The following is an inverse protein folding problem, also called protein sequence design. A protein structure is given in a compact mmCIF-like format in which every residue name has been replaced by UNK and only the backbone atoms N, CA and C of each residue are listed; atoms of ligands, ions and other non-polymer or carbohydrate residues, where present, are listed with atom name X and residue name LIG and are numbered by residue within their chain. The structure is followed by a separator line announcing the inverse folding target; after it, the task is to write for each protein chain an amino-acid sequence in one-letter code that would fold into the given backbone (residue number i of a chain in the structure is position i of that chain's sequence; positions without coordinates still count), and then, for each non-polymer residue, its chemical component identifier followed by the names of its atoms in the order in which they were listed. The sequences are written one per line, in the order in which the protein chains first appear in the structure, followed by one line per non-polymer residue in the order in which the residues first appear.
data_IF_868465100517
#
_entry.id   IF_868465100517
#
_cell.length_a   1.000
_cell.length_b   1.000
_cell.length_c   1.000
_cell.angle_alpha   90.00
_cell.angle_beta   90.00
_cell.angle_gamma   90.00
#
_symmetry.space_group_name_H-M   'P 1'
#
loop_
_entity.id
_entity.type
_entity.pdbx_description
1 polymer ?
#
# COMPACT_ATOMS: atom_id res chain seq x y z
N UNK A 1 42.24 -25.06 -85.09
CA UNK A 1 41.24 -24.02 -84.66
C UNK A 1 41.25 -24.52 -83.58
N UNK A 2 40.91 -23.40 -82.50
CA UNK A 2 40.33 -23.61 -80.73
C UNK A 2 40.34 -25.05 -79.77
N UNK A 3 41.65 -24.83 -79.18
CA UNK A 3 41.17 -25.17 -78.09
C UNK A 3 39.80 -24.41 -77.06
N UNK A 4 39.02 -25.24 -76.56
CA UNK A 4 38.56 -24.51 -74.92
C UNK A 4 38.16 -25.57 -74.65
N UNK A 5 39.20 -25.49 -72.88
CA UNK A 5 39.31 -26.30 -71.86
C UNK A 5 37.97 -26.07 -70.67
N UNK A 6 37.33 -27.10 -70.45
CA UNK A 6 36.42 -26.72 -69.25
C UNK A 6 36.87 -26.21 -67.98
N UNK A 7 36.75 -25.19 -67.67
CA UNK A 7 36.43 -24.56 -65.84
C UNK A 7 35.84 -25.27 -64.96
N UNK A 8 36.56 -25.52 -64.45
CA UNK A 8 36.24 -26.32 -63.29
C UNK A 8 35.77 -25.10 -62.15
N UNK A 9 34.81 -24.30 -62.02
CA UNK A 9 34.76 -22.93 -60.94
C UNK A 9 34.46 -24.04 -59.51
N UNK A 10 35.48 -23.92 -58.93
CA UNK A 10 35.00 -24.01 -57.15
C UNK A 10 34.77 -22.79 -56.39
N UNK A 11 33.24 -23.30 -56.33
CA UNK A 11 33.04 -21.98 -55.30
C UNK A 11 32.33 -22.28 -54.22
N UNK A 12 33.46 -21.63 -53.29
CA UNK A 12 33.07 -22.07 -51.67
C UNK A 12 32.00 -21.23 -51.47
N UNK A 13 31.37 -21.64 -51.08
CA UNK A 13 30.16 -21.47 -50.29
C UNK A 13 30.49 -21.20 -48.54
N UNK A 14 31.36 -19.99 -48.55
CA UNK A 14 31.19 -19.36 -47.41
C UNK A 14 29.49 -19.08 -46.00
N UNK A 15 29.44 -20.52 -45.63
CA UNK A 15 28.43 -20.59 -44.36
C UNK A 15 28.16 -19.63 -43.72
N UNK A 16 27.80 -18.80 -43.75
CA UNK A 16 27.38 -17.53 -42.81
C UNK A 16 26.26 -18.30 -41.43
N UNK A 17 26.96 -18.58 -40.83
CA UNK A 17 26.34 -19.08 -39.40
C UNK A 17 26.03 -17.53 -38.67
N UNK A 18 24.64 -17.53 -38.70
CA UNK A 18 24.43 -16.50 -37.95
C UNK A 18 24.11 -16.87 -36.48
N UNK A 19 24.79 -17.01 -35.16
CA UNK A 19 24.17 -17.38 -33.81
C UNK A 19 22.50 -17.18 -33.91
N UNK A 20 21.95 -18.21 -33.77
CA UNK A 20 20.61 -17.80 -33.35
C UNK A 20 20.28 -17.06 -32.07
N UNK A 21 20.16 -15.81 -31.79
CA UNK A 21 20.15 -14.92 -30.24
C UNK A 21 19.01 -16.31 -29.87
N UNK A 22 18.97 -16.83 -28.54
CA UNK A 22 17.59 -17.34 -27.94
C UNK A 22 17.51 -16.34 -27.16
N UNK A 23 16.28 -15.66 -27.71
CA UNK A 23 15.45 -14.96 -26.66
C UNK A 23 15.44 -15.42 -25.14
N UNK A 24 16.62 -15.65 -24.09
CA UNK A 24 15.99 -15.37 -22.88
C UNK A 24 14.58 -15.11 -22.86
N UNK A 25 13.82 -15.73 -21.91
CA UNK A 25 12.62 -15.11 -21.35
C UNK A 25 13.25 -15.00 -20.01
N UNK A 26 13.42 -13.24 -19.92
CA UNK A 26 13.97 -12.75 -18.69
C UNK A 26 13.06 -13.20 -17.53
N UNK A 27 13.07 -13.76 -16.90
CA UNK A 27 12.97 -14.05 -15.64
C UNK A 27 12.44 -12.55 -14.62
N UNK A 28 11.32 -11.78 -14.74
CA UNK A 28 10.51 -10.50 -14.77
C UNK A 28 10.94 -10.63 -13.53
N UNK A 29 12.23 -10.15 -12.53
CA UNK A 29 11.86 -9.81 -11.55
C UNK A 29 10.98 -8.22 -11.35
N UNK A 30 10.12 -8.12 -10.42
CA UNK A 30 9.18 -7.20 -10.75
C UNK A 30 9.40 -5.78 -10.19
N UNK A 31 10.75 -5.64 -9.93
CA UNK A 31 11.57 -4.15 -9.13
C UNK A 31 12.47 -3.82 -10.51
N UNK A 32 12.37 -4.11 -11.62
CA UNK A 32 13.84 -3.61 -12.36
C UNK A 32 12.98 -2.00 -13.01
N UNK A 33 13.60 -0.83 -12.06
CA UNK A 33 13.31 0.45 -12.65
C UNK A 33 13.76 0.62 -13.57
N UNK A 34 14.60 -0.05 -13.86
CA UNK A 34 15.50 0.55 -15.75
C UNK A 34 14.61 0.39 -16.68
N UNK A 35 13.55 0.12 -16.69
CA UNK A 35 12.29 -0.52 -17.64
C UNK A 35 11.33 -0.08 -17.57
N UNK A 36 11.72 1.16 -16.29
CA UNK A 36 9.99 1.99 -15.95
C UNK A 36 9.97 3.17 -17.34
N UNK A 37 8.66 3.61 -17.67
CA UNK A 37 9.19 5.05 -18.37
C UNK A 37 9.34 6.23 -17.18
N UNK A 38 10.37 6.71 -18.05
CA UNK A 38 10.54 8.23 -17.20
C UNK A 38 9.28 9.20 -17.27
N UNK A 39 8.58 9.52 -16.03
CA UNK A 39 7.57 10.67 -15.62
C UNK A 39 8.53 11.68 -15.33
N UNK A 40 8.02 13.03 -15.21
CA UNK A 40 8.95 14.25 -14.73
C UNK A 40 8.24 14.41 -13.36
N UNK A 41 9.38 14.86 -12.87
CA UNK A 41 8.56 15.20 -11.27
C UNK A 41 7.61 16.69 -10.85
N UNK A 42 7.80 16.91 -11.51
CA UNK A 42 7.18 18.42 -11.87
C UNK A 42 5.21 17.65 -12.19
N UNK A 43 4.98 16.55 -13.59
CA UNK A 43 3.76 16.10 -13.61
C UNK A 43 3.25 14.99 -12.39
N UNK A 44 4.16 14.57 -11.88
CA UNK A 44 4.26 13.62 -10.72
C UNK A 44 3.41 14.61 -9.04
N UNK A 45 4.05 16.02 -9.14
CA UNK A 45 3.59 17.02 -8.07
C UNK A 45 2.21 17.35 -8.57
N UNK A 46 1.78 17.25 -9.60
CA UNK A 46 0.52 17.23 -9.93
C UNK A 46 -0.69 16.81 -9.67
N UNK A 47 -0.24 15.26 -9.48
CA UNK A 47 -1.45 14.56 -9.63
C UNK A 47 -2.34 14.64 -7.94
N UNK A 48 -3.80 14.27 -8.49
CA UNK A 48 -4.46 14.17 -7.27
C UNK A 48 -3.96 12.73 -6.19
N UNK A 49 -3.02 12.66 -5.41
CA UNK A 49 -2.49 11.67 -4.28
C UNK A 49 -3.65 10.97 -3.35
N UNK A 50 -4.59 10.53 -3.41
CA UNK A 50 -5.57 9.77 -2.72
C UNK A 50 -4.62 9.09 -1.68
N UNK A 51 -4.64 9.51 -0.76
CA UNK A 51 -3.76 8.64 0.76
C UNK A 51 -5.21 7.56 0.82
N UNK A 52 -3.82 6.51 1.59
CA UNK A 52 -4.70 4.85 1.36
C UNK A 52 -3.70 4.25 2.79
N UNK A 53 -4.54 4.63 3.97
CA UNK A 53 -4.33 4.41 5.01
C UNK A 53 -4.42 2.79 5.33
N UNK A 54 -3.51 1.67 5.43
CA UNK A 54 -3.26 -0.12 5.55
C UNK A 54 -3.96 -0.18 7.39
N UNK A 55 -5.03 -0.97 7.34
CA UNK A 55 -5.48 -1.95 6.33
C UNK A 55 -7.13 -1.49 5.25
N UNK A 56 -6.52 -1.16 4.17
CA UNK A 56 -7.51 -0.58 3.56
C UNK A 56 -7.90 -1.19 2.06
N UNK A 57 -9.31 -1.13 1.79
CA UNK A 57 -9.75 -1.14 0.52
C UNK A 57 -10.50 -0.48 -0.14
N UNK A 58 -10.23 0.21 -1.63
CA UNK A 58 -11.02 0.85 -1.96
C UNK A 58 -11.32 0.43 -3.64
N UNK A 59 -12.27 0.72 -4.27
CA UNK A 59 -13.03 0.97 -5.72
C UNK A 59 -12.73 1.82 -6.56
N UNK A 60 -11.69 2.14 -7.40
CA UNK A 60 -11.32 2.89 -8.08
C UNK A 60 -12.25 3.35 -9.22
N UNK A 61 -12.87 3.82 -10.18
CA UNK A 61 -13.41 3.97 -11.49
C UNK A 61 -12.55 4.91 -12.00
N UNK A 62 -11.56 4.80 -12.89
CA UNK A 62 -11.04 5.16 -14.18
C UNK A 62 -11.51 5.67 -15.56
N UNK A 63 -12.33 6.75 -15.41
CA UNK A 63 -12.84 7.37 -16.67
C UNK A 63 -12.51 8.79 -17.07
N UNK A 64 -13.04 8.71 -18.46
CA UNK A 64 -12.49 10.19 -19.68
C UNK A 64 -12.11 11.30 -18.61
N UNK A 65 -12.67 11.44 -17.45
CA UNK A 65 -12.45 12.82 -16.45
C UNK A 65 -11.46 12.35 -15.26
N UNK A 66 -10.98 10.96 -15.00
CA UNK A 66 -9.61 10.80 -14.24
C UNK A 66 -8.22 11.46 -15.20
N UNK A 67 -7.28 12.11 -13.78
CA UNK A 67 -6.19 12.59 -14.73
C UNK A 67 -5.60 11.61 -15.58
N UNK A 68 -4.47 12.25 -16.32
CA UNK A 68 -4.14 11.36 -17.58
C UNK A 68 -2.44 11.91 -17.36
N UNK A 69 -1.82 11.05 -17.87
CA UNK A 69 -0.05 11.35 -18.09
C UNK A 69 -0.20 10.68 -19.48
N UNK A 70 0.47 12.32 -20.15
CA UNK A 70 1.13 11.87 -21.90
C UNK A 70 2.53 11.95 -21.99
N UNK A 71 3.22 11.09 -21.09
CA UNK A 71 4.45 10.97 -21.26
C UNK A 71 4.94 9.27 -21.08
N UNK A 72 6.32 9.31 -22.13
CA UNK A 72 6.68 8.36 -22.34
C UNK A 72 5.57 7.43 -23.36
N UNK A 73 5.17 6.20 -23.22
CA UNK A 73 4.09 5.38 -23.48
C UNK A 73 2.92 5.64 -22.43
N UNK A 74 2.80 5.94 -21.92
CA UNK A 74 1.72 6.20 -20.88
C UNK A 74 0.35 6.75 -21.59
N UNK A 75 -0.68 6.02 -21.57
CA UNK A 75 -1.88 6.79 -22.10
C UNK A 75 -3.26 5.71 -21.43
N UNK A 76 -4.34 6.80 -21.75
CA UNK A 76 -5.32 6.39 -20.73
C UNK A 76 -5.19 7.56 -19.50
N UNK A 77 -6.41 6.75 -18.28
CA UNK A 77 -6.06 7.51 -17.19
C UNK A 77 -5.78 7.14 -15.95
N UNK A 78 -5.09 7.75 -14.94
CA UNK A 78 -3.79 7.31 -14.14
C UNK A 78 -5.02 7.05 -12.40
N UNK A 79 -4.38 6.15 -11.84
CA UNK A 79 -5.04 6.37 -10.31
C UNK A 79 -3.95 6.32 -9.72
N UNK A 80 -3.42 7.72 -8.56
CA UNK A 80 -2.57 7.80 -7.87
C UNK A 80 -2.55 7.91 -6.54
N UNK A 81 -1.78 7.05 -5.86
CA UNK A 81 -2.05 6.46 -3.88
C UNK A 81 -1.18 6.89 -3.39
N UNK A 82 -1.23 7.47 -2.06
CA UNK A 82 0.07 8.01 -0.94
C UNK A 82 -0.04 7.02 0.04
N UNK A 83 0.67 6.28 0.25
CA UNK A 83 0.72 4.84 1.33
C UNK A 83 1.08 5.52 2.43
N UNK A 84 1.26 5.61 3.97
CA UNK A 84 1.90 5.44 5.05
C UNK A 84 3.28 4.59 4.89
N UNK A 85 4.39 4.70 4.95
CA UNK A 85 5.68 3.70 4.85
C UNK A 85 6.37 3.70 6.39
N UNK A 86 5.69 4.33 7.40
CA UNK A 86 6.16 3.80 8.32
C UNK A 86 5.32 2.78 9.20
N UNK A 87 4.60 1.87 8.62
CA UNK A 87 4.10 0.70 9.36
C UNK A 87 4.64 -0.99 8.48
N UNK A 88 6.28 -0.75 8.55
CA UNK A 88 6.38 -1.99 8.16
C UNK A 88 6.08 -2.94 6.63
N UNK A 89 6.58 -4.09 6.56
CA UNK A 89 6.00 -5.04 5.16
C UNK A 89 4.83 -4.56 4.61
N UNK A 90 4.03 -3.96 3.66
CA UNK A 90 2.76 -3.78 3.43
C UNK A 90 2.46 -4.66 1.76
N UNK A 91 1.83 -5.28 1.65
CA UNK A 91 1.14 -6.46 0.60
C UNK A 91 -0.07 -5.25 -0.08
N UNK A 92 -0.25 -5.48 -1.44
CA UNK A 92 -0.85 -4.72 -2.03
C UNK A 92 -1.59 -5.50 -2.92
N UNK A 93 -2.68 -5.63 -2.80
CA UNK A 93 -3.29 -6.71 -4.43
C UNK A 93 -4.43 -5.30 -4.68
N UNK A 94 -3.93 -5.45 -6.36
CA UNK A 94 -4.30 -4.37 -7.08
C UNK A 94 -5.41 -5.54 -8.19
N UNK A 95 -6.58 -5.42 -8.48
CA UNK A 95 -7.51 -5.95 -9.34
C UNK A 95 -8.05 -4.66 -10.34
N UNK A 96 -8.29 -5.15 -11.80
CA UNK A 96 -8.69 -4.29 -12.60
C UNK A 96 -9.52 -5.41 -13.56
N UNK A 97 -10.83 -4.84 -13.26
CA UNK A 97 -12.08 -6.02 -13.15
C UNK A 97 -12.75 -5.66 -14.85
N UNK A 98 -12.90 -6.72 -15.49
CA UNK A 98 -13.21 -7.29 -16.35
C UNK A 98 -14.79 -6.44 -16.05
N UNK A 99 -15.16 -5.64 -17.33
CA UNK A 99 -16.83 -5.45 -17.47
C UNK A 99 -17.05 -5.02 -19.16
N UNK A 100 -18.16 -5.37 -19.32
CA UNK A 100 -18.40 -5.60 -21.10
C UNK A 100 -17.36 -5.98 -21.75
N UNK A 101 -16.90 -6.84 -21.30
CA UNK A 101 -15.51 -7.50 -22.45
C UNK A 101 -14.67 -6.22 -22.90
N UNK A 102 -14.61 -5.17 -21.85
CA UNK A 102 -13.63 -4.14 -21.53
C UNK A 102 -13.00 -4.44 -20.25
N UNK A 103 -11.18 -4.46 -20.13
CA UNK A 103 -10.50 -4.40 -19.72
C UNK A 103 -9.38 -3.64 -19.71
N UNK A 104 -8.91 -2.66 -17.80
CA UNK A 104 -8.10 -2.15 -17.89
C UNK A 104 -6.95 -2.81 -17.67
N UNK A 105 -5.67 -2.23 -18.28
CA UNK A 105 -4.51 -3.24 -18.25
C UNK A 105 -3.45 -2.47 -17.53
N UNK A 106 -3.18 -2.71 -16.11
CA UNK A 106 -2.25 -1.93 -15.18
C UNK A 106 -1.04 -2.29 -15.36
N UNK A 107 -0.19 -1.42 -15.34
CA UNK A 107 1.19 -1.09 -15.12
C UNK A 107 0.88 -0.38 -13.64
N UNK A 108 2.51 -0.21 -12.70
CA UNK A 108 2.06 0.23 -11.50
C UNK A 108 3.75 0.46 -11.41
N UNK A 109 3.72 1.90 -11.10
CA UNK A 109 5.06 2.63 -10.97
C UNK A 109 4.94 2.90 -9.24
N UNK A 110 6.05 2.04 -8.50
CA UNK A 110 5.57 2.60 -7.20
C UNK A 110 7.20 3.80 -6.89
N UNK A 111 6.76 4.60 -6.02
CA UNK A 111 8.17 5.93 -5.92
C UNK A 111 8.17 6.09 -4.71
N UNK A 112 9.57 6.58 -4.08
CA UNK A 112 9.72 7.02 -2.83
C UNK A 112 9.11 8.17 -2.42
N UNK A 113 9.54 8.62 -0.99
CA UNK A 113 9.19 10.12 -0.61
C UNK A 113 9.28 11.09 -1.53
N UNK A 114 10.83 10.78 -2.44
CA UNK A 114 11.20 11.91 -2.88
C UNK A 114 10.63 11.77 -4.59
N UNK A 115 9.20 11.04 -4.66
CA UNK A 115 9.08 10.54 -6.02
C UNK A 115 9.90 10.10 -7.04
N UNK A 116 11.03 9.12 -6.45
CA UNK A 116 11.73 8.37 -7.76
C UNK A 116 11.46 6.92 -7.71
N UNK A 117 11.56 6.65 -8.83
CA UNK A 117 11.13 5.13 -8.85
C UNK A 117 11.98 3.97 -7.76
N UNK A 118 11.44 3.44 -7.16
CA UNK A 118 11.48 2.48 -6.30
C UNK A 118 11.28 0.95 -6.78
N UNK A 119 10.49 0.67 -7.51
CA UNK A 119 10.02 -0.62 -8.30
C UNK A 119 8.68 -0.23 -9.13
N UNK A 120 8.77 -1.47 -10.24
CA UNK A 120 8.29 -0.97 -11.58
C UNK A 120 7.40 -2.71 -11.07
N UNK A 121 5.88 -2.71 -11.63
CA UNK A 121 5.28 -3.89 -12.37
C UNK A 121 4.42 -3.36 -13.27
N UNK A 122 5.23 -4.21 -14.77
CA UNK A 122 4.60 -4.37 -15.82
C UNK A 122 3.12 -4.82 -15.95
N UNK A 123 2.23 -4.50 -17.03
CA UNK A 123 1.08 -5.43 -17.06
C UNK A 123 1.23 -6.59 -17.24
N UNK A 124 2.32 -7.26 -17.93
CA UNK A 124 2.41 -8.66 -17.57
C UNK A 124 2.80 -9.63 -16.34
N UNK A 125 2.78 -8.50 -15.27
CA UNK A 125 2.64 -8.72 -13.78
C UNK A 125 1.20 -9.58 -13.19
N UNK A 126 0.43 -8.69 -13.83
CA UNK A 126 -1.28 -8.95 -13.73
C UNK A 126 -1.91 -10.29 -14.60
N UNK A 127 -2.09 -11.50 -13.71
CA UNK A 127 -2.67 -12.43 -14.36
C UNK A 127 -4.50 -12.57 -14.35
N UNK A 128 -4.45 -13.16 -15.37
CA UNK A 128 -5.87 -13.21 -15.53
C UNK A 128 -6.42 -14.29 -14.52
N UNK A 129 -7.36 -13.85 -13.64
CA UNK A 129 -8.35 -14.78 -12.83
C UNK A 129 -9.44 -14.71 -12.76
N UNK A 130 -10.04 -15.63 -13.21
CA UNK A 130 -11.47 -16.29 -13.27
C UNK A 130 -12.63 -15.17 -12.10
N UNK A 131 -13.73 -15.44 -12.50
CA UNK A 131 -14.91 -15.20 -11.86
C UNK A 131 -14.99 -16.34 -11.19
N UNK A 132 -15.25 -15.91 -9.43
CA UNK A 132 -15.75 -16.82 -8.65
C UNK A 132 -17.73 -16.51 -8.19
N UNK A 133 -17.89 -16.88 -7.08
CA UNK A 133 -19.15 -16.75 -6.36
C UNK A 133 -19.61 -14.81 -6.36
N UNK A 134 -18.41 -14.52 -5.82
CA UNK A 134 -18.44 -13.12 -4.81
C UNK A 134 -17.64 -12.13 -6.28
N UNK A 135 -16.92 -12.72 -6.66
CA UNK A 135 -15.84 -11.82 -7.49
C UNK A 135 -15.90 -11.94 -9.33
N UNK A 136 -15.50 -10.61 -9.96
CA UNK A 136 -15.36 -10.63 -11.43
C UNK A 136 -14.37 -11.19 -11.73
N UNK A 137 -14.38 -11.58 -13.12
CA UNK A 137 -13.26 -11.70 -13.75
C UNK A 137 -12.16 -10.68 -13.61
N UNK A 138 -10.86 -10.71 -13.80
CA UNK A 138 -9.89 -9.39 -13.63
C UNK A 138 -8.82 -9.93 -13.79
N UNK A 139 -8.01 -9.18 -14.23
CA UNK A 139 -6.36 -9.06 -13.74
C UNK A 139 -5.82 -9.10 -12.52
N UNK A 140 -5.17 -9.25 -11.89
CA UNK A 140 -4.44 -9.38 -10.71
C UNK A 140 -3.14 -9.39 -10.54
N UNK A 141 -2.82 -8.57 -9.25
CA UNK A 141 -1.23 -8.74 -9.01
C UNK A 141 -0.79 -8.65 -7.83
N UNK A 142 -0.37 -9.42 -6.81
CA UNK A 142 0.35 -9.01 -5.31
C UNK A 142 1.36 -8.25 -5.08
N UNK A 143 1.46 -7.50 -4.60
CA UNK A 143 3.00 -6.62 -4.80
C UNK A 143 3.41 -6.47 -2.98
N UNK A 144 4.72 -6.68 -3.05
CA UNK A 144 4.85 -7.18 -1.87
C UNK A 144 5.97 -5.91 -1.24
N UNK A 145 6.02 -5.16 -0.64
CA UNK A 145 6.62 -3.74 -0.36
C UNK A 145 7.21 -3.89 0.84
N UNK A 146 8.29 -3.28 0.74
CA UNK A 146 9.12 -2.94 2.20
C UNK A 146 9.83 -1.84 2.05
N UNK A 147 8.81 -0.81 2.19
CA UNK A 147 9.28 0.56 2.52
C UNK A 147 10.78 0.56 3.77
N UNK A 148 12.03 1.72 3.24
CA UNK A 148 13.30 1.69 3.72
C UNK A 148 13.21 2.28 4.88
N UNK A 149 13.89 1.98 5.80
CA UNK A 149 14.06 2.09 7.43
C UNK A 149 14.12 4.11 7.23
N UNK A 150 12.72 4.55 8.19
CA UNK A 150 12.97 6.09 8.02
C UNK A 150 12.08 6.39 7.10
N UNK A 151 11.90 5.84 6.31
CA UNK A 151 10.42 6.83 4.68
C UNK A 151 9.49 6.54 5.43
N UNK A 152 8.73 7.81 5.21
CA UNK A 152 7.66 8.30 6.03
C UNK A 152 6.34 8.07 5.02
N UNK A 153 6.31 7.89 3.45
CA UNK A 153 5.45 7.53 2.49
C UNK A 153 6.02 7.03 1.50
N UNK A 154 5.40 6.15 0.83
CA UNK A 154 5.29 5.57 -0.94
C UNK A 154 4.72 6.27 -1.89
N UNK A 155 4.51 6.38 -2.96
CA UNK A 155 3.52 6.54 -4.03
C UNK A 155 2.99 5.34 -4.48
N UNK A 156 2.11 5.24 -5.39
CA UNK A 156 1.85 4.03 -6.08
C UNK A 156 0.82 4.90 -7.24
N UNK A 157 1.73 4.57 -8.83
CA UNK A 157 1.18 5.55 -9.79
C UNK A 157 0.20 4.36 -10.73
N UNK A 158 -0.54 3.84 -10.54
CA UNK A 158 -1.50 2.84 -11.38
C UNK A 158 -1.91 3.52 -13.06
N UNK A 159 -1.18 3.27 -13.58
CA UNK A 159 -1.84 3.66 -15.52
C UNK A 159 -1.28 2.50 -16.64
N UNK A 160 -1.83 2.85 -17.57
CA UNK A 160 -1.84 1.86 -18.42
C UNK A 160 -0.91 2.35 -19.75
N UNK A 161 -0.14 1.38 -20.62
CA UNK A 161 0.40 1.60 -21.92
C UNK A 161 -0.27 1.83 -23.48
N UNK A 162 0.50 2.39 -24.24
CA UNK A 162 0.09 2.46 -25.77
C UNK A 162 0.06 0.97 -25.81
N UNK A 163 1.29 0.02 -26.08
CA UNK A 163 1.27 -1.33 -26.00
C UNK A 163 0.65 -2.06 -25.39
N UNK A 164 0.04 -1.90 -24.00
CA UNK A 164 -0.98 -3.31 -23.43
C UNK A 164 -2.47 -2.76 -23.86
N UNK A 165 -2.37 -1.43 -24.45
CA UNK A 165 -4.22 -0.58 -25.06
C UNK A 165 -4.23 -1.65 -26.45
N UNK A 166 -3.37 -1.92 -27.07
CA UNK A 166 -3.15 -3.02 -28.37
C UNK A 166 -3.39 -4.05 -27.91
N UNK A 167 -3.42 -4.82 -26.60
CA UNK A 167 -3.32 -6.32 -26.59
C UNK A 167 -4.98 -6.59 -26.30
N UNK A 168 -5.19 -7.78 -25.62
CA UNK A 168 -6.07 -8.35 -25.60
C UNK A 168 -5.80 -9.06 -23.82
N UNK A 169 -6.63 -10.10 -23.71
CA UNK A 169 -6.86 -10.28 -22.31
C UNK A 169 -7.89 -11.80 -22.93
N UNK A 170 -7.81 -12.92 -23.03
CA UNK A 170 -8.54 -14.29 -23.38
C UNK A 170 -9.64 -14.39 -21.75
N UNK A 171 -10.49 -14.53 -21.78
CA UNK A 171 -11.34 -14.58 -20.62
C UNK A 171 -11.71 -16.30 -20.48
N UNK A 172 -11.62 -17.05 -19.60
CA UNK A 172 -12.54 -18.18 -19.34
C UNK A 172 -14.36 -18.18 -19.89
N UNK A 173 -14.91 -18.76 -20.73
CA UNK A 173 -15.99 -18.92 -20.96
C UNK A 173 -16.91 -19.83 -20.05
N UNK A 174 -18.23 -18.94 -19.82
CA UNK A 174 -19.02 -19.31 -17.91
C UNK A 174 -19.40 -20.63 -18.17
N UNK A 175 -19.65 -20.96 -19.53
CA UNK A 175 -20.11 -22.61 -20.07
C UNK A 175 -18.90 -23.47 -19.42
N UNK A 176 -17.80 -22.86 -19.94
CA UNK A 176 -16.82 -23.63 -19.33
C UNK A 176 -16.41 -23.97 -18.22
N UNK A 177 -16.01 -22.85 -17.12
CA UNK A 177 -16.52 -22.64 -15.98
C UNK A 177 -17.09 -23.02 -14.86
N UNK A 178 -18.48 -23.11 -15.66
CA UNK A 178 -19.86 -23.87 -14.98
C UNK A 178 -19.33 -25.49 -14.90
N UNK A 179 -18.92 -26.06 -16.62
CA UNK A 179 -18.96 -27.38 -16.30
C UNK A 179 -17.69 -27.74 -16.04
N UNK A 180 -16.17 -26.86 -15.76
CA UNK A 180 -15.35 -27.45 -14.75
C UNK A 180 -15.90 -27.40 -13.06
N UNK A 181 -16.83 -26.63 -12.75
CA UNK A 181 -17.03 -26.43 -11.52
C UNK A 181 -18.17 -27.57 -10.70
N UNK A 182 -18.67 -28.67 -11.72
CA UNK A 182 -19.62 -29.27 -11.37
C UNK A 182 -19.69 -30.92 -12.11
N UNK A 183 -17.86 -30.76 -12.10
CA UNK A 183 -17.52 -32.19 -12.93
C UNK A 183 -17.90 -32.66 -14.27
N UNK A 184 -18.51 -32.05 -15.06
CA UNK A 184 -19.00 -31.81 -16.61
C UNK A 184 -17.60 -32.19 -17.90
N UNK A 185 -17.98 -33.01 -18.62
CA UNK A 185 -17.11 -32.28 -19.72
C UNK A 185 -16.97 -30.83 -20.15
N UNK A 186 -16.15 -30.33 -20.51
CA UNK A 186 -15.62 -28.95 -20.67
C UNK A 186 -16.40 -28.72 -22.14
N UNK A 187 -17.37 -27.78 -22.10
CA UNK A 187 -17.13 -28.12 -23.91
C UNK A 187 -16.53 -27.32 -25.01
N UNK A 188 -16.34 -27.92 -26.35
CA UNK A 188 -15.52 -27.20 -27.48
C UNK A 188 -16.15 -25.71 -27.36
N UNK A 189 -16.06 -24.61 -27.03
CA UNK A 189 -16.45 -23.56 -27.66
C UNK A 189 -15.75 -22.50 -27.35
N UNK A 190 -15.40 -21.29 -28.74
CA UNK A 190 -14.43 -20.35 -28.09
C UNK A 190 -14.18 -19.51 -27.00
N UNK A 191 -13.19 -19.07 -26.22
CA UNK A 191 -13.33 -18.04 -25.06
C UNK A 191 -13.40 -16.68 -24.90
N UNK A 192 -13.78 -15.88 -24.85
CA UNK A 192 -14.13 -14.33 -24.65
C UNK A 192 -12.79 -14.05 -24.96
N UNK A 193 -12.89 -12.91 -25.64
CA UNK A 193 -11.37 -11.75 -25.89
C UNK A 193 -12.37 -10.62 -24.57
N UNK A 194 -11.58 -10.18 -24.04
CA UNK A 194 -11.70 -8.49 -22.80
C UNK A 194 -10.89 -7.58 -24.09
N UNK A 195 -11.51 -6.85 -24.62
CA UNK A 195 -9.89 -5.52 -25.70
C UNK A 195 -9.84 -4.68 -24.05
N UNK A 196 -8.52 -4.33 -24.18
CA UNK A 196 -7.93 -3.63 -23.52
C UNK A 196 -8.70 -2.31 -23.57
N UNK A 197 -8.62 -1.32 -22.68
CA UNK A 197 -9.01 0.24 -22.69
C UNK A 197 -8.78 1.06 -21.71
N UNK A 198 -8.60 2.50 -21.96
CA UNK A 198 -7.24 3.62 -21.42
C UNK A 198 -8.48 3.89 -20.34
N UNK A 199 -9.68 3.04 -19.53
CA UNK A 199 -10.42 3.41 -18.77
C UNK A 199 -11.11 1.78 -17.84
N UNK A 200 -11.43 1.85 -17.11
CA UNK A 200 -12.23 0.93 -16.61
C UNK A 200 -12.34 1.11 -14.79
N UNK A 201 -12.48 -0.35 -14.32
CA UNK A 201 -12.63 -0.23 -13.03
C UNK A 201 -11.47 -0.81 -12.02
N UNK A 202 -10.64 -0.07 -11.05
CA UNK A 202 -10.13 -0.87 -10.12
C UNK A 202 -10.02 -1.14 -8.70
N UNK A 203 -9.63 -2.12 -8.31
CA UNK A 203 -9.59 -2.55 -6.90
C UNK A 203 -8.40 -2.92 -6.44
N UNK A 204 -8.50 -2.02 -5.06
CA UNK A 204 -6.98 -1.85 -4.52
C UNK A 204 -6.85 -2.25 -3.13
N UNK A 205 -6.68 -3.05 -2.69
CA UNK A 205 -6.22 -4.11 -1.06
C UNK A 205 -4.83 -3.76 -0.76
N UNK A 206 -4.84 -2.82 0.82
CA UNK A 206 -3.43 -3.16 1.42
C UNK A 206 -3.66 -3.50 3.01
N UNK A 207 -2.86 -4.41 2.94
CA UNK A 207 -2.54 -4.50 4.34
C UNK A 207 -0.55 -4.52 4.91
N UNK A 208 -0.73 -3.89 5.77
CA UNK A 208 0.55 -3.79 6.18
C UNK A 208 0.62 -4.95 7.46
N UNK A 209 1.95 -5.41 7.64
CA UNK A 209 2.40 -6.28 8.75
C UNK A 209 2.28 -5.89 10.35
N UNK A 210 1.80 -4.90 10.18
CA UNK A 210 1.72 -4.00 11.81
C UNK A 210 0.53 -4.30 11.98
N UNK A 211 0.05 -5.54 12.92
CA UNK A 211 -1.20 -5.17 13.68
C UNK A 211 -2.08 -7.21 13.65
N UNK A 212 -0.52 -8.01 13.76
CA UNK A 212 -1.50 -8.80 14.07
C UNK A 212 -1.70 -8.66 15.48
N UNK A 213 -2.79 -8.88 15.77
CA UNK A 213 -3.00 -8.53 17.31
C UNK A 213 -2.73 -9.05 18.24
N UNK A 214 -1.55 -9.05 19.48
CA UNK A 214 -1.66 -9.80 20.98
C UNK A 214 -2.53 -9.65 21.14
N UNK A 215 -3.51 -10.24 21.19
CA UNK A 215 -4.76 -10.46 21.91
C UNK A 215 -3.81 -10.92 23.51
N UNK A 216 -4.17 -10.06 24.25
CA UNK A 216 -3.62 -10.43 25.65
C UNK A 216 -4.80 -11.17 26.37
N UNK A 217 -4.42 -12.36 26.67
CA UNK A 217 -5.04 -13.28 27.00
C UNK A 217 -4.66 -13.33 28.57
N UNK A 218 -5.79 -13.12 29.39
CA UNK A 218 -5.58 -12.78 30.78
C UNK A 218 -7.17 -11.61 31.29
N UNK A 219 -8.25 -11.86 31.59
CA UNK A 219 -9.57 -11.46 32.51
C UNK A 219 -9.63 -9.78 32.69
N UNK A 220 -10.73 -9.57 31.74
CA UNK A 220 -11.46 -8.58 32.05
C UNK A 220 -12.56 -8.95 33.23
N UNK A 221 -12.65 -8.41 34.09
CA UNK A 221 -13.51 -8.02 34.94
C UNK A 221 -14.42 -7.14 34.67
N UNK A 222 -15.85 -7.72 34.78
CA UNK A 222 -17.12 -7.08 34.39
C UNK A 222 -17.97 -6.29 34.79
N UNK A 223 -18.73 -4.83 33.72
CA UNK A 223 -20.13 -4.87 34.54
C UNK A 223 -20.49 -3.37 35.10
N UNK A 224 -21.29 -2.78 35.21
CA UNK A 224 -21.90 -2.60 33.68
C UNK A 224 -22.64 -1.02 33.88
N UNK A 225 -23.34 -0.53 32.67
CA UNK A 225 -23.91 0.69 32.18
C UNK A 225 -24.63 1.71 33.04
N UNK A 226 -24.74 3.23 32.40
CA UNK A 226 -26.36 3.34 32.69
C UNK A 226 -25.96 5.33 31.86
N UNK A 227 -27.03 5.72 31.42
CA UNK A 227 -26.62 6.87 30.29
C UNK A 227 -27.61 7.78 30.84
N UNK A 228 -27.50 9.23 30.28
CA UNK A 228 -27.36 10.35 30.11
C UNK A 228 -29.15 11.32 30.56
N UNK A 229 -28.17 12.48 31.69
CA UNK A 229 -29.50 13.56 31.70
C UNK A 229 -28.72 15.02 30.95
N UNK A 230 -29.30 15.58 30.44
CA UNK A 230 -29.40 17.08 29.69
C UNK A 230 -30.27 17.84 31.12
N UNK A 231 -29.59 19.21 30.97
CA UNK A 231 -29.99 20.66 31.18
C UNK A 231 -28.88 21.60 31.09
N UNK A 232 -29.59 22.48 30.38
CA UNK A 232 -29.64 23.99 30.48
C UNK A 232 -28.60 24.90 29.38
N UNK A 233 -28.93 25.26 28.52
CA UNK A 233 -28.87 26.55 27.58
C UNK A 233 -27.77 27.38 28.29
N UNK A 234 -26.62 27.97 27.11
CA UNK A 234 -27.38 28.67 25.97
C UNK A 234 -26.13 29.00 25.34
N UNK A 235 -26.50 29.46 23.79
CA UNK A 235 -25.38 29.93 23.08
C UNK A 235 -24.54 30.99 23.11
N UNK A 236 -24.02 31.20 22.07
CA UNK A 236 -22.84 32.27 21.85
C UNK A 236 -23.24 33.66 21.35
N UNK A 237 -22.00 34.63 21.34
CA UNK A 237 -21.76 34.97 20.03
C UNK A 237 -20.04 35.31 20.06
N UNK A 238 -19.16 34.77 18.85
CA UNK A 238 -18.03 34.97 17.95
C UNK A 238 -17.45 36.47 17.86
N UNK A 239 -16.77 36.24 16.94
CA UNK A 239 -15.16 35.75 17.25
C UNK A 239 -14.17 37.15 17.61
N UNK A 240 -12.54 37.47 17.28
CA UNK A 240 -11.64 37.31 16.15
C UNK A 240 -10.54 36.59 16.78
N UNK A 241 -9.63 35.97 15.90
CA UNK A 241 -7.94 36.23 15.30
C UNK A 241 -7.42 35.80 16.56
N UNK A 242 -6.29 34.84 16.06
CA UNK A 242 -4.98 34.84 16.68
C UNK A 242 -4.25 35.75 16.85
N UNK A 243 -2.83 35.90 17.79
CA UNK A 243 -1.87 35.41 17.52
C UNK A 243 -0.49 34.93 18.56
N UNK A 244 -0.28 33.88 18.49
CA UNK A 244 1.27 33.06 19.23
C UNK A 244 1.50 33.01 20.80
N UNK A 245 2.51 32.72 21.13
CA UNK A 245 2.52 31.54 21.72
C UNK A 245 2.50 31.20 23.36
N UNK A 246 2.78 29.94 23.66
CA UNK A 246 3.46 29.23 25.36
C UNK A 246 2.15 29.31 26.32
N UNK A 247 2.03 28.39 26.87
CA UNK A 247 1.48 27.89 27.92
C UNK A 247 2.16 26.91 29.07
N UNK A 248 2.93 26.95 29.93
CA UNK A 248 3.48 25.84 30.96
C UNK A 248 1.78 25.03 30.96
N UNK A 249 2.18 23.78 31.37
CA UNK A 249 1.40 22.80 32.02
C UNK A 249 0.85 23.40 33.29
N UNK A 250 -0.55 23.85 33.80
CA UNK A 250 -0.73 24.32 35.32
C UNK A 250 -0.35 23.78 36.06
N UNK A 251 -0.02 23.73 37.39
CA UNK A 251 0.32 23.03 38.44
C UNK A 251 -0.75 22.33 38.93
N UNK A 252 -0.66 20.53 39.35
CA UNK A 252 -1.29 19.81 39.95
C UNK A 252 -2.21 20.15 40.51
N UNK A 253 -3.65 19.57 40.93
CA UNK A 253 -4.20 20.23 42.38
C UNK A 253 -3.55 19.43 43.26
N UNK A 254 -3.23 20.71 44.64
CA UNK A 254 -2.46 19.94 45.52
C UNK A 254 -2.69 18.64 46.21
N UNK A 255 -4.43 18.14 46.33
CA UNK A 255 -4.54 17.19 46.65
C UNK A 255 -4.20 15.27 45.61
N UNK A 256 -4.38 15.80 44.44
CA UNK A 256 -3.55 14.88 43.49
C UNK A 256 -2.10 15.23 43.39
N UNK A 257 -1.45 15.65 43.61
CA UNK A 257 0.04 16.16 44.37
C UNK A 257 0.48 14.95 45.87
N UNK A 258 -0.10 15.10 46.38
CA UNK A 258 -0.79 14.36 47.72
C UNK A 258 -0.69 12.84 47.31
N UNK A 259 -1.62 12.87 46.75
CA UNK A 259 -2.21 11.12 46.31
C UNK A 259 -1.00 10.21 45.90
N UNK A 260 -0.37 11.08 44.63
CA UNK A 260 1.12 10.41 44.25
C UNK A 260 1.85 10.26 44.78
N UNK A 261 2.35 11.48 45.86
CA UNK A 261 3.32 11.50 46.82
C UNK A 261 3.68 10.11 47.69
N UNK A 262 1.97 9.93 48.48
CA UNK A 262 1.94 8.97 49.27
C UNK A 262 1.70 7.20 48.30
N UNK A 263 0.95 7.61 47.64
CA UNK A 263 1.51 5.96 46.96
C UNK A 263 2.91 5.75 46.59
N UNK A 264 3.38 6.75 45.99
CA UNK A 264 4.91 6.77 45.37
C UNK A 264 5.89 5.49 46.74
N UNK A 265 5.80 6.82 48.00
CA UNK A 265 5.98 6.20 49.38
C UNK A 265 5.68 4.71 49.76
N UNK A 266 4.54 4.32 49.44
CA UNK A 266 3.79 3.33 49.67
C UNK A 266 4.17 1.89 48.88
N UNK A 267 4.79 2.04 47.71
CA UNK A 267 5.28 1.76 46.62
C UNK A 267 6.63 1.08 46.64
N UNK A 268 7.03 2.28 47.49
CA UNK A 268 8.61 2.19 47.58
C UNK A 268 9.22 1.47 48.72
N UNK A 269 8.18 1.19 49.96
CA UNK A 269 8.07 0.72 51.21
C UNK A 269 7.74 -0.72 51.04
N UNK A 270 6.52 -0.99 50.25
CA UNK A 270 6.54 -2.53 49.55
C UNK A 270 7.53 -3.17 48.74
N UNK A 271 8.87 -2.23 48.42
CA UNK A 271 9.97 -3.17 47.85
C UNK A 271 9.32 -3.07 46.55
N UNK A 272 8.22 -2.76 45.64
CA UNK A 272 7.76 -2.64 44.38
C UNK A 272 8.49 -1.41 43.32
N UNK A 273 9.63 -0.99 43.03
CA UNK A 273 10.07 -0.19 42.62
C UNK A 273 9.45 0.31 41.19
N UNK A 274 9.24 -0.95 40.79
CA UNK A 274 8.57 -0.48 39.34
C UNK A 274 7.24 -0.39 39.41
N UNK A 275 6.58 -0.41 40.22
CA UNK A 275 5.15 0.45 40.26
C UNK A 275 5.14 1.96 41.03
N UNK A 276 6.43 2.24 42.18
CA UNK A 276 6.50 3.77 42.25
C UNK A 276 7.29 4.26 41.19
N UNK A 277 8.00 3.98 40.16
CA UNK A 277 8.23 4.62 39.02
C UNK A 277 7.27 4.99 37.99
N UNK A 278 6.14 3.43 37.91
CA UNK A 278 4.81 3.95 36.97
C UNK A 278 4.43 5.18 37.52
N UNK A 279 4.16 5.35 38.97
CA UNK A 279 3.31 6.11 39.70
C UNK A 279 4.20 7.61 39.42
N UNK A 280 5.26 7.38 39.95
CA UNK A 280 6.18 8.58 39.55
C UNK A 280 6.15 9.72 38.10
N UNK A 281 5.92 8.37 37.03
CA UNK A 281 6.47 8.95 35.63
C UNK A 281 4.66 9.78 35.16
N UNK A 282 3.46 9.06 35.50
CA UNK A 282 2.14 9.61 35.79
C UNK A 282 1.67 11.04 36.77
N UNK A 283 2.92 11.07 37.46
CA UNK A 283 2.63 12.24 38.19
C UNK A 283 3.12 13.26 37.57
N UNK A 284 4.58 12.84 36.94
CA UNK A 284 5.19 14.08 36.73
C UNK A 284 4.42 14.58 35.23
N UNK A 285 3.91 13.76 34.69
CA UNK A 285 3.26 14.11 33.19
C UNK A 285 1.44 14.88 33.70
N UNK A 286 1.68 15.13 34.83
CA UNK A 286 0.22 15.55 35.22
C UNK A 286 0.90 16.85 35.45
N UNK A 287 2.20 17.13 35.34
CA UNK A 287 2.75 18.46 36.41
C UNK A 287 3.15 18.22 37.57
N UNK A 288 3.39 17.38 38.34
CA UNK A 288 3.81 17.49 39.54
C UNK A 288 5.19 17.45 39.28
N UNK A 289 5.94 18.77 40.42
CA UNK A 289 6.95 19.29 40.79
C UNK A 289 7.67 18.50 42.15
N UNK A 290 7.06 17.55 43.04
CA UNK A 290 7.38 16.82 43.75
C UNK A 290 7.33 15.63 43.85
N UNK A 291 6.92 14.91 43.20
CA UNK A 291 6.70 13.51 42.99
C UNK A 291 8.64 12.52 42.83
N UNK A 292 9.26 13.38 41.95
CA UNK A 292 10.63 12.82 41.32
C UNK A 292 11.47 12.76 43.15
N UNK A 293 11.55 14.34 43.79
CA UNK A 293 11.99 13.89 45.18
C UNK A 293 11.64 12.98 46.26
N UNK A 294 10.29 12.78 46.23
CA UNK A 294 9.42 12.12 46.99
C UNK A 294 10.09 10.87 46.93
N UNK A 295 10.02 9.99 45.54
CA UNK A 295 10.33 8.72 44.97
C UNK A 295 12.29 8.31 45.79
N UNK A 296 13.11 9.78 45.26
CA UNK A 296 14.87 9.64 45.61
C UNK A 296 14.74 9.76 46.70
N UNK A 297 13.93 10.02 47.89
CA UNK A 297 14.31 10.43 49.15
C UNK A 297 13.62 8.90 49.69
N UNK A 298 12.25 8.59 49.04
CA UNK A 298 11.74 6.74 49.97
C UNK A 298 12.76 6.04 49.50
N UNK A 299 13.41 5.83 48.48
CA UNK A 299 14.29 5.09 48.15
C UNK A 299 15.68 4.43 49.02
N UNK A 300 16.43 6.29 49.06
CA UNK A 300 17.55 6.45 49.99
C UNK A 300 17.23 6.00 51.64
N UNK A 301 15.83 5.96 51.85
CA UNK A 301 16.04 5.42 53.22
C UNK A 301 15.73 4.44 53.53
N UNK A 302 16.05 3.28 52.40
CA UNK A 302 15.79 2.02 52.91
C UNK A 302 17.15 1.15 52.46
N UNK A 303 18.02 2.39 52.43
CA UNK A 303 19.80 1.54 52.89
C UNK A 303 19.97 1.65 54.15
#
# INVERSE_FOLDING_TARGET
MKKNLLTLCLALALGVTTPLAALATSTISPANVSIAPTISTATLQQLPWQPLVPPATQEVKLTANSPQISQGNIEGAVAAFALPADRGSMEITLSSLVSDNQLFSPSVLVLDEQMRPAAYYPASYFTYEKAGIMVNDRLQGVMKLTPALGQKQIYLLVYTTREDLAKSTTLLAPAKAYAMGVGNAVPDIPDPIAKHTPTGDLKIKVTAEQGMGNIMIGLIQSAPASAPVVVGNTAQPAPVAAPAPTKAAEPMLSETENYFNQAIKDAVKAGDVDKALKLLNEAEHLGSTSARKTFIGSVKGKG
#
